data_IF_442092276955
#
_entry.id   IF_442092276955
#
_cell.length_a   1.000
_cell.length_b   1.000
_cell.length_c   1.000
_cell.angle_alpha   90.00
_cell.angle_beta   90.00
_cell.angle_gamma   90.00
#
_symmetry.space_group_name_H-M   'P 1'
#
loop_
_entity.id
_entity.type
_entity.pdbx_description
1 polymer ?
#
# COMPACT_ATOMS: atom_id res chain seq x y z
N UNK A 1 -31.39 16.44 -7.24
CA UNK A 1 -30.01 15.24 -7.32
C UNK A 1 -29.29 15.64 -5.92
N UNK A 2 -28.91 14.90 -5.04
CA UNK A 2 -27.76 15.16 -4.40
C UNK A 2 -26.04 14.53 -4.50
N UNK A 3 -25.30 14.56 -4.53
CA UNK A 3 -24.33 14.00 -5.50
C UNK A 3 -23.05 14.52 -4.36
N UNK A 4 -22.48 12.80 -4.31
CA UNK A 4 -21.33 12.50 -3.47
C UNK A 4 -19.79 12.20 -4.28
N UNK A 5 -19.09 12.83 -4.02
CA UNK A 5 -18.22 12.48 -4.60
C UNK A 5 -16.55 11.89 -3.15
N UNK A 6 -16.16 11.07 -3.60
CA UNK A 6 -15.04 10.00 -3.03
C UNK A 6 -13.54 9.66 -3.80
N UNK A 7 -12.37 9.79 -3.25
CA UNK A 7 -11.09 9.54 -3.44
C UNK A 7 -10.35 8.19 -3.11
N UNK A 8 -9.80 7.67 -3.93
CA UNK A 8 -8.96 6.36 -3.62
C UNK A 8 -8.71 6.00 -4.94
N UNK A 9 -7.17 4.73 -4.43
CA UNK A 9 -6.02 3.98 -5.26
C UNK A 9 -7.27 3.11 -5.39
N UNK A 10 -8.11 2.23 -4.85
CA UNK A 10 -9.20 1.29 -4.62
C UNK A 10 -7.70 -0.03 -5.31
N UNK A 11 -6.81 -0.12 -4.94
CA UNK A 11 -6.07 -1.47 -5.29
C UNK A 11 -6.24 -2.16 -4.21
N UNK A 12 -6.65 -3.47 -4.89
CA UNK A 12 -6.79 -5.21 -4.80
C UNK A 12 -8.20 -5.06 -3.80
N UNK A 13 -9.24 -4.17 -4.29
CA UNK A 13 -10.60 -4.04 -3.86
C UNK A 13 -11.27 -4.81 -3.38
N UNK A 14 -11.45 -4.47 -1.46
CA UNK A 14 -12.02 -5.36 -0.73
C UNK A 14 -13.15 -5.13 -0.14
N UNK A 15 -13.39 -6.15 1.01
CA UNK A 15 -14.88 -5.68 1.89
C UNK A 15 -14.74 -4.09 2.54
N UNK A 16 -13.40 -3.46 2.76
CA UNK A 16 -13.03 -2.33 3.30
C UNK A 16 -13.87 -1.38 2.35
N UNK A 17 -13.38 -1.06 1.42
CA UNK A 17 -13.71 -0.56 0.22
C UNK A 17 -15.39 -0.32 -0.07
N UNK A 18 -15.50 -1.67 -0.37
CA UNK A 18 -16.75 -1.77 -0.53
C UNK A 18 -18.12 -1.03 0.26
N UNK A 19 -17.19 -1.30 2.22
CA UNK A 19 -18.45 -0.74 2.88
C UNK A 19 -18.43 1.19 3.16
N UNK A 20 -17.02 0.91 2.73
CA UNK A 20 -16.40 3.34 2.30
C UNK A 20 -17.22 3.43 1.18
N UNK A 21 -17.83 2.84 0.11
CA UNK A 21 -19.01 3.29 -1.59
C UNK A 21 -20.20 3.22 -0.89
N UNK A 22 -20.67 1.78 0.01
CA UNK A 22 -21.96 1.59 0.41
C UNK A 22 -22.35 3.22 1.30
N UNK A 23 -21.53 3.58 2.34
CA UNK A 23 -21.94 4.44 3.25
C UNK A 23 -21.78 5.65 2.02
N UNK A 24 -20.95 6.21 1.43
CA UNK A 24 -20.72 7.12 0.46
C UNK A 24 -21.77 7.34 -0.27
N UNK A 25 -22.28 6.38 -0.66
CA UNK A 25 -23.75 5.91 -1.31
C UNK A 25 -24.85 6.66 -0.68
N UNK A 26 -24.62 6.08 0.17
CA UNK A 26 -25.94 6.38 1.70
C UNK A 26 -25.88 8.14 1.89
N UNK A 27 -25.34 8.82 1.39
CA UNK A 27 -25.22 10.14 1.61
C UNK A 27 -25.96 11.18 0.56
N UNK A 28 -25.95 10.58 -0.49
CA UNK A 28 -26.20 11.16 -1.44
C UNK A 28 -27.68 10.22 -2.83
N UNK A 29 -27.72 10.73 -3.37
CA UNK A 29 -28.53 10.05 -4.89
C UNK A 29 -27.67 9.84 -6.12
N UNK A 30 -26.61 10.48 -6.18
CA UNK A 30 -25.23 10.20 -7.36
C UNK A 30 -24.35 10.34 -6.05
N UNK A 31 -23.44 9.04 -6.74
CA UNK A 31 -22.16 8.74 -6.07
C UNK A 31 -21.17 8.74 -7.05
N UNK A 32 -20.11 9.68 -7.10
CA UNK A 32 -19.02 10.14 -8.24
C UNK A 32 -17.85 9.42 -7.30
N UNK A 33 -17.09 8.18 -8.09
CA UNK A 33 -15.86 7.95 -7.69
C UNK A 33 -15.07 8.19 -8.68
N UNK A 34 -13.56 8.81 -7.76
CA UNK A 34 -12.49 9.03 -7.97
C UNK A 34 -11.27 8.16 -7.59
N UNK A 35 -10.68 7.16 -9.16
CA UNK A 35 -9.89 6.64 -9.46
C UNK A 35 -8.30 7.28 -9.14
N UNK A 36 -7.51 7.34 -8.45
CA UNK A 36 -6.38 7.76 -8.60
C UNK A 36 -4.96 6.91 -9.76
N UNK A 37 -4.60 7.61 -10.49
CA UNK A 37 -3.93 7.42 -11.55
C UNK A 37 -2.59 7.31 -11.23
N UNK A 38 -2.31 5.64 -12.20
CA UNK A 38 -0.58 4.78 -11.34
C UNK A 38 -0.01 6.41 -11.42
N UNK A 39 0.33 7.19 -12.23
CA UNK A 39 1.31 8.23 -11.99
C UNK A 39 0.97 9.60 -10.84
N UNK A 40 -0.14 9.00 -10.30
CA UNK A 40 -0.57 10.51 -9.76
C UNK A 40 -0.22 9.64 -8.26
N UNK A 41 -0.14 8.46 -8.24
CA UNK A 41 0.03 7.84 -7.07
C UNK A 41 1.88 7.60 -6.98
N UNK A 42 2.01 7.15 -7.93
CA UNK A 42 3.74 7.15 -7.66
C UNK A 42 4.30 8.49 -7.39
N UNK A 43 4.26 9.54 -7.74
CA UNK A 43 4.16 10.66 -7.48
C UNK A 43 4.05 11.16 -5.91
N UNK A 44 2.91 10.43 -5.33
CA UNK A 44 2.85 10.85 -3.77
C UNK A 44 3.28 9.86 -2.79
N UNK A 45 4.40 8.85 -3.67
CA UNK A 45 5.50 8.07 -3.17
C UNK A 45 4.72 6.57 -2.71
N UNK A 46 3.19 6.45 -3.82
CA UNK A 46 2.84 5.08 -3.41
C UNK A 46 3.18 4.28 -4.31
N UNK A 47 4.65 3.68 -4.20
CA UNK A 47 4.96 2.90 -5.70
C UNK A 47 4.55 1.23 -5.39
N UNK A 48 3.58 0.54 -4.58
CA UNK A 48 3.41 -0.67 -4.36
C UNK A 48 1.79 -0.32 -5.03
N UNK A 49 1.18 -0.33 -5.91
CA UNK A 49 -0.03 -0.53 -6.14
C UNK A 49 0.12 -1.81 -6.84
N UNK A 50 -0.79 -2.84 -7.18
CA UNK A 50 -0.48 -4.12 -7.65
C UNK A 50 -1.32 -4.24 -9.24
N UNK A 51 -2.64 -3.78 -9.37
CA UNK A 51 -3.35 -3.31 -10.25
C UNK A 51 -3.17 -2.17 -10.71
N UNK A 52 -3.18 -2.64 -12.22
CA UNK A 52 -3.47 -1.62 -13.16
C UNK A 52 -4.72 -0.37 -13.03
N UNK A 53 -4.81 0.82 -13.65
CA UNK A 53 -5.87 1.80 -13.41
C UNK A 53 -7.01 1.61 -14.33
N UNK A 54 -7.29 0.50 -15.67
CA UNK A 54 -8.19 0.00 -15.80
C UNK A 54 -8.46 -1.42 -15.06
N UNK A 55 -7.82 -1.79 -14.17
CA UNK A 55 -8.17 -3.41 -13.55
C UNK A 55 -9.05 -2.57 -12.17
N UNK A 56 -8.37 -1.69 -11.52
CA UNK A 56 -8.87 -1.10 -10.34
C UNK A 56 -10.31 -0.23 -10.54
N UNK A 57 -10.33 0.62 -12.05
CA UNK A 57 -11.70 0.94 -12.08
C UNK A 57 -13.08 0.00 -12.71
N UNK A 58 -12.69 -1.23 -13.54
CA UNK A 58 -13.00 -2.32 -13.49
C UNK A 58 -14.10 -2.63 -12.24
N UNK A 59 -12.94 -2.85 -11.15
CA UNK A 59 -13.16 -3.85 -9.99
C UNK A 59 -13.82 -2.22 -9.27
N UNK A 60 -14.35 -0.99 -9.00
CA UNK A 60 -15.12 -0.29 -8.44
C UNK A 60 -16.16 -0.10 -9.23
N UNK A 61 -16.24 -0.06 -10.56
CA UNK A 61 -17.82 -0.53 -11.68
C UNK A 61 -18.11 -1.65 -11.48
N UNK A 62 -17.92 -2.68 -11.12
CA UNK A 62 -18.72 -4.20 -10.63
C UNK A 62 -18.95 -4.04 -9.41
N UNK A 63 -18.52 -3.29 -8.65
CA UNK A 63 -19.78 -3.18 -7.48
C UNK A 63 -21.02 -2.69 -7.51
N UNK A 64 -21.15 -1.70 -8.81
CA UNK A 64 -22.72 -1.25 -9.04
C UNK A 64 -23.11 -0.28 -8.39
N UNK A 65 -22.04 0.82 -7.29
CA UNK A 65 -22.27 1.60 -6.22
C UNK A 65 -22.18 2.75 -7.19
N UNK A 66 -21.18 2.60 -7.46
CA UNK A 66 -20.82 4.28 -8.59
C UNK A 66 -21.20 4.64 -9.71
N UNK A 67 -22.31 5.67 -9.60
CA UNK A 67 -22.69 6.22 -10.88
C UNK A 67 -22.02 6.78 -11.53
N UNK A 68 -20.87 7.19 -11.50
CA UNK A 68 -20.04 8.03 -12.36
C UNK A 68 -18.45 7.72 -11.71
N UNK A 69 -17.32 7.39 -12.56
CA UNK A 69 -16.31 7.33 -12.51
C UNK A 69 -15.32 8.28 -12.91
N UNK A 70 -14.19 8.60 -12.52
CA UNK A 70 -13.22 9.62 -12.79
C UNK A 70 -11.71 9.21 -12.27
N UNK A 71 -11.43 9.71 -13.33
CA UNK A 71 -9.56 9.52 -12.97
C UNK A 71 -8.88 10.45 -11.99
N UNK A 72 -8.57 10.25 -10.80
CA UNK A 72 -7.63 11.39 -10.83
C UNK A 72 -6.25 11.38 -11.18
N UNK A 73 -5.90 12.91 -11.28
CA UNK A 73 -4.78 12.61 -12.12
C UNK A 73 -3.27 13.80 -11.70
N UNK A 74 -4.22 14.94 -10.88
CA UNK A 74 -3.03 15.95 -9.98
C UNK A 74 -3.64 16.23 -8.80
N UNK A 75 -2.51 17.24 -8.38
CA UNK A 75 -3.10 17.64 -7.06
C UNK A 75 -4.04 18.92 -7.44
N UNK A 76 -4.79 18.98 -6.58
CA UNK A 76 -6.06 20.36 -6.59
C UNK A 76 -7.42 19.69 -7.17
N UNK A 77 -7.05 18.96 -8.28
CA UNK A 77 -8.48 18.55 -9.08
C UNK A 77 -10.10 17.88 -7.81
N UNK A 78 -9.39 17.76 -6.76
CA UNK A 78 -10.84 17.73 -6.29
C UNK A 78 -11.96 18.78 -6.42
N UNK A 79 -11.12 20.00 -6.06
CA UNK A 79 -11.82 21.48 -6.46
C UNK A 79 -12.17 21.66 -7.47
N UNK A 80 -11.76 21.46 -8.77
CA UNK A 80 -12.09 21.40 -9.73
C UNK A 80 -13.06 20.13 -10.17
N UNK A 81 -13.23 19.08 -9.88
CA UNK A 81 -13.96 18.41 -10.40
C UNK A 81 -15.63 18.84 -9.45
N UNK A 82 -14.84 19.32 -7.92
CA UNK A 82 -16.09 19.60 -7.01
C UNK A 82 -17.23 20.48 -8.00
N UNK A 83 -16.28 21.70 -8.30
CA UNK A 83 -16.69 22.90 -8.98
C UNK A 83 -17.75 22.62 -10.33
N UNK A 84 -16.62 21.69 -11.00
CA UNK A 84 -17.14 21.14 -12.90
C UNK A 84 -18.66 20.07 -12.20
N UNK A 85 -18.60 19.47 -11.82
CA UNK A 85 -19.99 18.54 -11.42
C UNK A 85 -20.88 18.71 -10.10
N UNK A 86 -20.39 19.88 -9.97
CA UNK A 86 -21.94 20.84 -8.75
C UNK A 86 -21.78 19.08 -7.21
N UNK A 87 -20.91 19.08 -6.65
CA UNK A 87 -20.71 18.44 -5.67
C UNK A 87 -21.02 19.19 -4.86
N UNK A 88 -22.18 18.19 -3.96
CA UNK A 88 -22.77 18.63 -2.97
C UNK A 88 -22.05 17.91 -1.22
N UNK A 89 -21.24 17.05 -1.56
CA UNK A 89 -20.43 16.02 -0.51
C UNK A 89 -19.15 15.81 -1.28
N UNK A 90 -18.03 16.10 -0.12
CA UNK A 90 -16.81 15.02 -0.33
C UNK A 90 -16.74 14.43 0.65
N UNK A 91 -16.48 12.75 0.49
CA UNK A 91 -15.97 11.94 1.48
C UNK A 91 -14.79 11.27 1.49
N UNK A 92 -14.45 10.48 2.80
CA UNK A 92 -13.29 10.06 2.42
C UNK A 92 -13.16 9.11 3.93
N UNK A 93 -12.53 7.86 4.48
CA UNK A 93 -12.34 7.25 5.32
C UNK A 93 -11.59 8.33 6.22
N UNK A 94 -12.15 7.70 7.96
CA UNK A 94 -11.46 9.01 8.84
C UNK A 94 -9.89 9.01 9.07
N UNK A 95 -9.46 7.99 8.34
CA UNK A 95 -7.76 7.98 7.90
C UNK A 95 -7.22 9.57 7.90
N UNK A 96 -7.45 10.02 7.21
CA UNK A 96 -7.58 11.65 6.51
C UNK A 96 -7.97 12.38 7.02
N UNK A 97 -8.90 12.53 8.09
CA UNK A 97 -9.54 13.51 9.05
C UNK A 97 -8.60 14.77 8.71
N UNK A 98 -8.73 15.65 9.05
CA UNK A 98 -8.63 17.45 8.81
C UNK A 98 -7.50 17.37 7.37
N UNK A 99 -7.25 16.55 6.85
CA UNK A 99 -6.53 16.92 5.78
C UNK A 99 -7.23 17.15 3.97
N UNK A 100 -8.55 17.36 4.06
CA UNK A 100 -9.32 17.66 3.43
C UNK A 100 -10.26 18.67 4.01
N UNK A 101 -9.87 19.40 5.01
CA UNK A 101 -11.05 20.38 5.54
C UNK A 101 -11.18 21.86 5.00
N UNK A 102 -9.88 21.72 4.39
CA UNK A 102 -9.81 23.07 3.34
C UNK A 102 -10.83 23.11 1.95
N UNK A 103 -11.37 21.66 1.42
CA UNK A 103 -12.55 21.79 1.03
C UNK A 103 -13.67 22.12 1.43
N UNK A 104 -14.11 22.44 2.56
CA UNK A 104 -15.27 22.72 2.87
C UNK A 104 -16.11 24.01 2.43
N UNK A 105 -14.99 24.75 1.67
CA UNK A 105 -15.42 26.52 1.13
C UNK A 105 -16.40 26.19 -0.04
N UNK A 106 -16.06 24.68 -0.48
CA UNK A 106 -16.79 24.10 -1.96
C UNK A 106 -17.97 23.14 -1.50
N UNK A 107 -17.74 22.16 -0.97
CA UNK A 107 -19.16 21.11 -0.44
C UNK A 107 -18.87 21.05 1.35
N UNK A 108 -19.89 19.92 0.93
CA UNK A 108 -19.60 19.85 2.44
C UNK A 108 -18.64 18.66 2.85
N UNK A 109 -17.42 18.19 3.77
CA UNK A 109 -16.62 17.07 3.76
C UNK A 109 -17.36 16.40 4.79
N UNK A 110 -17.44 15.14 4.96
CA UNK A 110 -17.67 14.08 5.82
C UNK A 110 -16.67 12.81 5.66
N UNK A 111 -16.28 12.74 6.86
CA UNK A 111 -15.01 11.88 7.32
C UNK A 111 -15.74 10.39 7.59
N UNK A 112 -15.74 9.08 7.26
CA UNK A 112 -16.46 8.39 7.14
C UNK A 112 -15.63 7.07 8.07
N UNK A 113 -16.14 6.45 9.27
CA UNK A 113 -15.25 5.76 10.06
C UNK A 113 -14.53 4.85 9.46
N UNK A 114 -13.81 3.95 10.04
CA UNK A 114 -13.06 3.00 8.96
C UNK A 114 -14.02 1.93 9.65
N UNK A 115 -13.83 1.03 8.47
CA UNK A 115 -14.16 -0.78 8.96
C UNK A 115 -13.29 -1.62 9.36
N UNK A 116 -13.12 -1.51 10.94
CA UNK A 116 -11.67 -2.43 11.72
C UNK A 116 -11.38 -3.45 10.97
N UNK A 117 -10.59 -4.14 11.01
CA UNK A 117 -9.88 -5.68 10.70
C UNK A 117 -9.34 -5.78 9.13
N UNK A 118 -9.77 -5.17 8.14
CA UNK A 118 -9.52 -4.90 6.65
C UNK A 118 -8.20 -3.88 6.35
N UNK A 119 -7.25 -4.20 5.55
CA UNK A 119 -6.94 -3.36 4.76
C UNK A 119 -5.83 -3.71 3.75
N UNK A 120 -5.74 -2.77 2.68
CA UNK A 120 -5.09 -3.68 1.20
C UNK A 120 -3.54 -3.88 1.80
N UNK A 121 -3.20 -3.73 2.90
CA UNK A 121 -1.53 -3.87 3.31
C UNK A 121 -2.05 -5.44 4.08
N UNK A 122 -3.24 -5.66 4.77
CA UNK A 122 -3.46 -6.88 4.93
C UNK A 122 -2.95 -7.89 4.05
N UNK A 123 -4.54 -7.89 3.08
CA UNK A 123 -4.55 -8.35 1.78
C UNK A 123 -3.23 -8.34 1.14
N UNK A 124 -1.89 -7.26 0.93
CA UNK A 124 -1.05 -7.55 0.10
C UNK A 124 0.17 -8.79 1.00
N UNK A 125 0.03 -8.78 1.90
CA UNK A 125 0.32 -10.40 2.71
C UNK A 125 0.30 -11.36 2.17
N UNK A 126 -1.24 -11.49 2.22
CA UNK A 126 -1.42 -12.68 1.30
C UNK A 126 -0.97 -12.59 0.18
N UNK A 127 -0.90 -12.17 -0.66
CA UNK A 127 0.40 -12.10 -1.92
C UNK A 127 1.24 -12.37 -1.76
N UNK A 128 1.85 -14.25 -2.39
CA UNK A 128 3.11 -14.42 -2.03
C UNK A 128 4.13 -13.26 -2.01
N UNK A 129 4.54 -13.43 -0.44
CA UNK A 129 5.82 -12.76 -0.56
C UNK A 129 7.21 -13.34 -1.14
N UNK A 130 7.99 -12.59 -2.02
CA UNK A 130 9.24 -13.46 -1.84
C UNK A 130 10.20 -13.36 -0.72
N UNK A 131 10.41 -14.66 -0.74
CA UNK A 131 11.05 -14.50 0.57
C UNK A 131 12.35 -14.61 0.84
N UNK A 132 13.34 -13.25 1.02
CA UNK A 132 14.66 -12.76 0.67
C UNK A 132 15.52 -13.25 2.10
N UNK A 133 16.64 -14.23 2.02
CA UNK A 133 17.62 -14.77 2.50
C UNK A 133 19.00 -13.51 2.91
N UNK A 134 18.56 -13.13 3.72
CA UNK A 134 20.33 -11.99 4.47
C UNK A 134 21.74 -13.24 4.53
N UNK A 135 22.75 -12.67 3.72
CA UNK A 135 24.06 -13.15 3.80
C UNK A 135 24.85 -12.18 4.31
N UNK A 136 25.91 -11.97 5.45
CA UNK A 136 26.84 -11.08 5.56
C UNK A 136 26.89 -10.91 7.03
N UNK A 137 27.79 -9.28 7.53
CA UNK A 137 28.09 -9.28 8.72
C UNK A 137 28.38 -7.96 8.98
N UNK A 138 27.27 -7.12 8.02
CA UNK A 138 27.32 -6.07 7.99
C UNK A 138 26.22 -5.26 9.21
N UNK A 139 26.55 -3.54 9.43
CA UNK A 139 24.79 -3.38 9.69
C UNK A 139 24.28 -2.78 8.48
N UNK A 140 24.57 -2.96 7.43
CA UNK A 140 23.98 -2.84 6.46
C UNK A 140 22.53 -4.11 6.47
N UNK A 141 23.04 -5.04 6.65
CA UNK A 141 21.64 -6.23 7.03
C UNK A 141 21.00 -5.57 7.93
N UNK A 142 21.34 -5.17 8.87
CA UNK A 142 20.28 -4.67 10.12
C UNK A 142 19.11 -3.70 9.59
N UNK A 143 20.33 -2.66 8.62
CA UNK A 143 19.68 -1.55 8.03
C UNK A 143 18.34 -2.02 6.94
N UNK A 144 18.88 -3.04 6.19
CA UNK A 144 17.66 -3.64 5.06
C UNK A 144 17.13 -4.66 5.68
N UNK A 145 17.00 -5.42 6.78
CA UNK A 145 16.11 -5.96 7.29
C UNK A 145 15.11 -5.23 8.04
N UNK A 146 15.14 -3.47 8.86
CA UNK A 146 14.91 -2.62 8.90
C UNK A 146 13.44 -2.41 7.81
N UNK A 147 14.26 -1.90 6.57
CA UNK A 147 13.73 -0.68 6.37
C UNK A 147 12.66 -1.93 5.13
N UNK A 148 13.02 -3.19 4.89
CA UNK A 148 12.38 -4.12 4.13
C UNK A 148 10.82 -4.21 5.31
N UNK A 149 10.61 -3.80 6.29
CA UNK A 149 9.08 -3.86 6.90
C UNK A 149 8.27 -2.90 6.22
N UNK A 150 8.86 -1.74 5.12
CA UNK A 150 7.94 -1.34 4.41
C UNK A 150 7.79 -0.78 3.27
N UNK A 151 8.38 -2.14 2.31
CA UNK A 151 8.36 -2.59 1.23
C UNK A 151 7.26 -3.41 1.77
N UNK A 152 6.01 -3.27 0.56
CA UNK A 152 5.55 -4.73 0.10
C UNK A 152 5.77 -5.71 -0.77
N UNK A 153 5.47 -6.56 -0.69
CA UNK A 153 5.74 -8.12 -1.09
C UNK A 153 7.41 -8.68 -1.20
N UNK A 154 8.19 -8.45 0.35
CA UNK A 154 9.18 -8.97 0.87
C UNK A 154 8.86 -9.23 2.06
N UNK A 155 9.55 -10.58 2.24
CA UNK A 155 9.63 -10.98 3.58
C UNK A 155 11.30 -11.42 4.09
N UNK A 156 11.36 -11.01 5.08
CA UNK A 156 12.59 -11.61 5.59
C UNK A 156 12.97 -12.83 5.98
N UNK A 157 13.46 -14.03 5.45
CA UNK A 157 13.40 -15.60 5.84
C UNK A 157 14.30 -15.68 6.98
N UNK A 158 15.04 -15.14 6.71
CA UNK A 158 16.37 -15.32 7.85
C UNK A 158 17.46 -14.72 7.18
N UNK A 159 19.18 -14.72 8.21
CA UNK A 159 20.15 -14.59 8.21
C UNK A 159 21.16 -15.72 8.57
N UNK A 160 21.96 -15.70 7.33
CA UNK A 160 23.77 -16.20 7.98
C UNK A 160 24.18 -15.74 7.74
N UNK A 161 24.83 -15.37 8.69
CA UNK A 161 26.67 -14.81 9.32
C UNK A 161 27.20 -15.81 9.97
N UNK A 162 28.74 -15.99 9.38
CA UNK A 162 29.78 -16.13 9.94
C UNK A 162 30.67 -15.78 11.15
N UNK A 163 29.83 -14.97 11.89
CA UNK A 163 29.93 -14.41 13.31
C UNK A 163 28.51 -13.46 13.93
N UNK A 164 28.42 -14.09 14.59
CA UNK A 164 26.84 -13.28 15.05
C UNK A 164 27.30 -11.81 15.88
N UNK A 165 28.64 -11.61 16.16
CA UNK A 165 28.84 -10.05 17.15
C UNK A 165 28.96 -9.18 16.66
N UNK A 166 28.43 -8.88 15.39
CA UNK A 166 28.18 -7.37 14.57
C UNK A 166 26.66 -7.37 14.09
N UNK A 167 25.59 -8.32 14.56
CA UNK A 167 24.26 -8.28 14.31
C UNK A 167 23.02 -7.82 15.26
N UNK A 168 23.24 -7.03 16.43
CA UNK A 168 23.09 -6.51 17.14
C UNK A 168 21.41 -6.71 17.72
N UNK A 169 20.73 -6.23 17.44
CA UNK A 169 19.33 -6.43 18.01
C UNK A 169 18.25 -7.22 16.43
N UNK A 170 19.18 -7.06 15.73
CA UNK A 170 18.68 -8.11 14.37
C UNK A 170 17.53 -9.24 14.91
N UNK A 171 18.04 -10.00 15.44
CA UNK A 171 16.90 -10.75 16.33
C UNK A 171 15.60 -10.92 16.72
N UNK A 172 15.20 -9.21 17.03
CA UNK A 172 13.66 -9.07 17.22
C UNK A 172 13.26 -8.70 15.78
N UNK A 173 13.98 -8.83 14.45
CA UNK A 173 13.78 -8.10 13.37
C UNK A 173 13.76 -9.50 11.90
N UNK A 174 14.29 -10.93 12.54
CA UNK A 174 14.62 -11.63 11.73
C UNK A 174 14.01 -13.07 12.43
N UNK A 175 12.81 -13.97 11.33
CA UNK A 175 12.84 -15.13 12.12
C UNK A 175 14.02 -16.16 12.49
N UNK A 176 14.63 -16.23 11.49
CA UNK A 176 15.29 -17.58 11.47
C UNK A 176 16.80 -16.93 11.66
N UNK A 177 17.72 -17.44 12.44
CA UNK A 177 19.35 -17.21 11.99
C UNK A 177 19.73 -18.79 11.29
N UNK A 178 20.12 -18.75 10.10
CA UNK A 178 20.66 -20.05 9.38
C UNK A 178 22.05 -20.53 10.21
N UNK A 179 22.38 -21.91 10.46
CA UNK A 179 23.62 -22.10 11.01
C UNK A 179 24.48 -22.63 9.87
N UNK A 180 24.04 -22.86 8.38
CA UNK A 180 24.81 -22.37 7.65
C UNK A 180 24.00 -22.32 6.13
N UNK A 181 24.63 -22.07 4.98
CA UNK A 181 24.51 -21.13 3.78
C UNK A 181 22.95 -22.27 3.17
N UNK A 182 22.86 -23.40 3.32
CA UNK A 182 22.01 -24.58 3.07
C UNK A 182 20.81 -24.45 3.38
N UNK A 183 20.54 -24.52 4.98
CA UNK A 183 19.53 -24.04 5.29
C UNK A 183 18.95 -22.69 5.42
N UNK A 184 19.67 -21.66 4.80
CA UNK A 184 18.94 -20.11 4.44
C UNK A 184 18.50 -20.55 3.35
N UNK A 185 19.17 -20.98 2.18
CA UNK A 185 18.08 -21.38 1.03
C UNK A 185 17.06 -21.96 1.04
N UNK A 186 16.40 -23.07 1.78
CA UNK A 186 15.56 -23.89 2.14
C UNK A 186 14.42 -22.81 2.25
N UNK A 187 14.67 -22.04 3.07
CA UNK A 187 13.40 -20.70 3.22
C UNK A 187 13.66 -19.46 2.60
N UNK A 188 14.10 -19.54 1.70
CA UNK A 188 14.34 -18.25 1.07
C UNK A 188 14.01 -18.27 -0.82
N UNK A 189 13.54 -17.73 -1.55
CA UNK A 189 12.99 -17.73 -2.48
C UNK A 189 14.55 -16.87 -3.43
N UNK A 190 14.79 -15.75 -2.73
CA UNK A 190 16.22 -15.24 -3.04
C UNK A 190 17.14 -14.87 -2.21
N UNK A 191 18.16 -15.00 -1.91
CA UNK A 191 19.30 -14.12 -1.43
C UNK A 191 20.16 -13.10 -1.47
N UNK A 192 20.13 -11.94 -0.51
CA UNK A 192 20.66 -11.03 -0.65
C UNK A 192 22.59 -10.75 0.16
N UNK A 193 23.29 -10.97 -0.67
CA UNK A 193 24.41 -11.04 -0.48
C UNK A 193 25.20 -9.78 -0.07
N UNK A 194 25.73 -9.52 1.29
CA UNK A 194 26.59 -8.52 1.59
C UNK A 194 27.46 -8.66 1.98
N UNK A 195 28.69 -8.70 1.22
CA UNK A 195 29.73 -9.71 1.80
C UNK A 195 31.29 -7.91 0.84
N UNK A 196 32.39 -8.39 1.38
CA UNK A 196 33.30 -8.06 0.66
C UNK A 196 33.59 -8.44 -0.99
N UNK A 197 33.32 -7.69 -1.93
CA UNK A 197 33.49 -8.75 -3.12
C UNK A 197 34.58 -9.64 -3.34
N UNK A 198 35.66 -9.68 -2.31
CA UNK A 198 36.44 -11.40 -2.58
C UNK A 198 36.03 -12.10 -2.09
N UNK A 199 34.93 -12.13 -1.39
CA UNK A 199 34.13 -13.30 -0.77
C UNK A 199 32.84 -13.63 -1.30
N UNK A 200 32.55 -12.57 -2.69
CA UNK A 200 31.45 -13.29 -3.25
C UNK A 200 31.09 -14.54 -3.97
N UNK A 201 32.82 -14.62 -4.20
CA UNK A 201 32.86 -15.76 -5.41
C UNK A 201 32.82 -17.32 -4.58
N UNK A 202 32.84 -17.26 -3.36
CA UNK A 202 33.08 -17.98 -2.36
C UNK A 202 31.53 -18.63 -2.09
N UNK A 203 31.05 -17.89 -2.06
CA UNK A 203 29.34 -18.12 -1.14
C UNK A 203 28.21 -18.19 -2.45
N UNK A 204 28.48 -18.61 -3.47
CA UNK A 204 28.27 -18.90 -4.56
C UNK A 204 28.07 -20.23 -4.86
#
# INVERSE_FOLDING_TARGET
>A
MKKVITYGTYDLLHKGHVRLLERAKALGDYLIVGVTADTFDRERGKINVQQSLVERIENVRSTGLADEIVIEEYEGQKIDDIKRMNVDIFTVGSDWRGKFDYLSEYCKVVYLERTKGISSTELRSDLREIRIGLVGESSIITKFARESKFVNGINISGVYAESNQNLGNLHETVPFFADNYAALLEVSDAVYIISHPEKHYTRI
#
